data_IF_454811959982
#
_entry.id   IF_454811959982
#
_cell.length_a   1.000
_cell.length_b   1.000
_cell.length_c   1.000
_cell.angle_alpha   90.00
_cell.angle_beta   90.00
_cell.angle_gamma   90.00
#
_symmetry.space_group_name_H-M   'P 1'
#
loop_
_entity.id
_entity.type
_entity.pdbx_description
1 polymer ?
#
# COMPACT_ATOMS: atom_id res chain seq x y z
N UNK A 1 2.26 -0.90 -5.37
CA UNK A 1 2.11 -0.96 -4.24
C UNK A 1 2.58 -1.96 -3.50
N UNK A 2 3.10 -1.65 -2.33
CA UNK A 2 3.05 -3.23 -1.29
C UNK A 2 1.65 -3.11 -0.58
N UNK A 3 1.75 -4.44 -0.91
CA UNK A 3 0.58 -5.28 -0.67
C UNK A 3 0.15 -5.31 1.14
N UNK A 4 -0.72 -5.85 1.20
CA UNK A 4 -2.15 -5.46 2.59
C UNK A 4 -1.09 -6.75 3.51
N UNK A 5 -0.78 -7.89 2.78
CA UNK A 5 0.29 -8.88 3.63
C UNK A 5 1.50 -8.52 4.62
N UNK A 6 2.04 -6.97 4.14
CA UNK A 6 3.59 -7.03 3.96
C UNK A 6 3.45 -5.03 5.11
N UNK A 7 2.48 -4.71 4.75
CA UNK A 7 2.30 -2.98 5.09
C UNK A 7 2.03 -3.18 6.72
N UNK A 8 3.13 -3.41 7.80
CA UNK A 8 2.82 -3.09 8.65
C UNK A 8 2.59 -1.71 8.88
N UNK A 9 1.75 -0.86 9.90
CA UNK A 9 1.82 0.31 10.38
C UNK A 9 1.38 0.30 12.02
N UNK A 10 1.25 1.37 12.67
CA UNK A 10 1.74 1.47 14.27
C UNK A 10 0.28 2.35 14.60
N UNK A 11 -0.16 2.29 15.83
CA UNK A 11 -1.05 2.68 15.84
C UNK A 11 -1.78 4.44 15.47
N UNK A 12 -0.82 5.03 16.09
CA UNK A 12 -0.88 6.38 15.37
C UNK A 12 -1.54 6.73 14.02
N UNK A 13 -0.70 5.47 12.88
CA UNK A 13 -1.26 5.16 11.49
C UNK A 13 -3.04 4.87 11.53
N UNK A 14 -3.92 3.91 12.28
CA UNK A 14 -4.94 3.77 12.69
C UNK A 14 -5.93 4.96 13.11
N UNK A 15 -5.42 5.21 14.08
CA UNK A 15 -6.10 6.39 14.41
C UNK A 15 -6.46 7.49 13.25
N UNK A 16 -5.51 7.77 13.31
CA UNK A 16 -5.37 9.13 11.96
C UNK A 16 -6.54 8.85 10.87
N UNK A 17 -6.92 7.22 10.28
CA UNK A 17 -7.54 7.00 8.93
C UNK A 17 -8.82 6.96 9.76
N UNK A 18 -9.01 6.39 10.54
CA UNK A 18 -10.13 5.97 11.39
C UNK A 18 -10.93 7.46 12.00
N UNK A 19 -10.28 8.53 12.76
CA UNK A 19 -11.09 9.98 12.80
C UNK A 19 -11.52 10.44 11.37
N UNK A 20 -10.62 10.23 10.14
CA UNK A 20 -11.25 10.90 9.00
C UNK A 20 -12.44 9.99 8.29
N UNK A 21 -12.37 8.63 8.53
CA UNK A 21 -13.98 8.06 8.47
C UNK A 21 -13.87 6.91 9.24
N UNK A 22 -14.80 6.53 10.32
CA UNK A 22 -14.61 5.21 11.20
C UNK A 22 -15.02 3.78 10.52
N UNK A 23 -15.68 3.44 8.97
CA UNK A 23 -15.38 2.76 8.10
C UNK A 23 -14.11 2.21 7.68
N UNK A 24 -12.85 2.85 7.23
CA UNK A 24 -11.36 3.17 7.05
C UNK A 24 -11.00 1.80 8.20
N UNK A 25 -11.46 1.57 9.03
CA UNK A 25 -11.46 0.20 9.85
C UNK A 25 -11.44 -0.83 9.61
N UNK A 26 -11.92 -0.80 8.26
CA UNK A 26 -12.31 -2.21 7.37
C UNK A 26 -10.84 -2.51 6.66
N UNK A 27 -10.11 -1.71 6.71
CA UNK A 27 -8.89 -1.40 5.72
C UNK A 27 -7.63 -2.85 6.78
N UNK A 28 -7.76 -2.42 8.02
CA UNK A 28 -7.23 -2.81 8.61
C UNK A 28 -7.37 -4.57 8.93
N UNK A 29 -5.95 -5.41 9.28
CA UNK A 29 -6.49 -6.64 9.83
C UNK A 29 -5.53 -6.67 10.66
N UNK A 30 -5.36 -7.87 11.59
CA UNK A 30 -4.62 -7.77 13.03
C UNK A 30 -3.08 -8.14 12.12
N UNK A 31 -2.08 -7.21 12.86
CA UNK A 31 -0.53 -7.83 12.70
C UNK A 31 -0.73 -8.64 14.26
N UNK A 32 1.20 -9.44 13.81
CA UNK A 32 1.57 -10.23 14.61
C UNK A 32 2.05 -8.98 15.92
N UNK A 33 2.62 -8.60 15.94
CA UNK A 33 3.13 -7.26 16.46
C UNK A 33 1.91 -6.54 17.45
N UNK A 34 2.03 -6.58 18.56
CA UNK A 34 0.74 -5.56 19.50
C UNK A 34 0.90 -3.90 19.53
N UNK A 35 -0.23 -3.70 18.83
CA UNK A 35 -0.55 -2.32 18.65
C UNK A 35 -0.73 -2.27 17.68
N UNK A 36 -0.06 -2.85 16.74
CA UNK A 36 0.11 -2.98 15.07
C UNK A 36 -0.99 -3.31 14.31
N UNK A 37 -1.33 -3.09 12.87
CA UNK A 37 -2.29 -3.29 12.18
C UNK A 37 -0.99 -3.96 10.81
N UNK A 38 -1.91 -4.30 10.06
CA UNK A 38 -1.91 -4.74 8.04
C UNK A 38 -2.50 -4.00 7.63
N UNK A 39 -1.84 -2.92 6.88
CA UNK A 39 -2.82 -1.86 6.22
C UNK A 39 -2.88 -2.45 4.53
N UNK A 40 -4.97 -2.35 4.10
CA UNK A 40 -4.71 -2.58 2.74
C UNK A 40 -4.69 -1.67 1.70
N UNK A 41 -3.37 -0.81 1.67
CA UNK A 41 -3.09 0.10 0.86
C UNK A 41 -3.59 -0.03 -0.84
N UNK A 42 -3.93 -0.91 -0.73
CA UNK A 42 -4.22 -1.73 -2.47
C UNK A 42 -6.04 -1.25 -2.40
N UNK A 43 -6.41 -2.04 -1.63
CA UNK A 43 -7.52 -1.90 -1.38
C UNK A 43 -8.42 -0.45 -0.94
N UNK A 44 -8.18 -0.11 -0.40
CA UNK A 44 -8.26 1.41 0.23
C UNK A 44 -8.36 2.51 -1.16
N UNK A 45 -6.95 2.19 -1.95
CA UNK A 45 -7.12 2.95 -3.13
C UNK A 45 -8.14 2.64 -4.29
N UNK A 46 -8.13 1.85 -5.01
CA UNK A 46 -9.34 1.12 -5.26
C UNK A 46 -10.78 1.64 -5.06
N UNK A 47 -10.95 1.49 -3.78
CA UNK A 47 -12.54 2.03 -3.20
C UNK A 47 -12.54 3.06 -3.01
N UNK A 48 -11.38 4.01 -2.91
CA UNK A 48 -11.20 5.83 -3.38
C UNK A 48 -11.75 6.00 -4.56
N UNK A 49 -11.05 5.31 -5.69
CA UNK A 49 -11.36 5.67 -7.05
C UNK A 49 -12.91 5.17 -7.47
N UNK A 50 -13.12 3.84 -6.79
CA UNK A 50 -15.16 3.82 -7.41
C UNK A 50 -15.83 4.71 -6.34
N UNK A 51 -15.58 5.06 -5.61
CA UNK A 51 -16.17 6.05 -4.39
C UNK A 51 -16.45 7.72 -5.37
N UNK A 52 -15.05 7.78 -6.50
CA UNK A 52 -15.03 9.44 -7.00
C UNK A 52 -15.90 8.74 -8.17
N UNK A 53 -16.49 7.43 -8.41
CA UNK A 53 -17.06 7.20 -9.72
C UNK A 53 -16.27 6.24 -10.82
N UNK A 54 -15.72 5.93 -10.74
CA UNK A 54 -14.44 5.57 -11.70
C UNK A 54 -14.13 4.25 -11.31
N UNK A 55 -14.61 3.34 -12.88
CA UNK A 55 -14.04 1.76 -12.72
C UNK A 55 -12.85 1.44 -12.65
N UNK A 56 -12.43 1.06 -11.73
CA UNK A 56 -10.74 0.94 -10.86
C UNK A 56 -10.64 -0.65 -10.95
N UNK A 57 -9.44 -1.04 -11.31
CA UNK A 57 -8.67 -2.19 -10.69
C UNK A 57 -7.19 -2.19 -10.26
N UNK A 58 -6.64 -3.28 -9.41
CA UNK A 58 -5.22 -3.23 -9.16
C UNK A 58 -4.99 -4.74 -9.88
N UNK A 59 -3.25 -4.34 -9.97
CA UNK A 59 -2.15 -5.55 -10.40
C UNK A 59 -2.54 -6.62 -9.58
N UNK A 60 -2.79 -6.26 -8.27
CA UNK A 60 -2.90 -7.36 -7.14
C UNK A 60 -1.11 -8.01 -7.05
N UNK A 61 -0.25 -7.10 -7.28
CA UNK A 61 0.76 -7.38 -7.20
C UNK A 61 1.46 -6.72 -5.63
N UNK A 62 2.56 -7.55 -5.08
CA UNK A 62 3.06 -6.36 -4.00
C UNK A 62 4.94 -6.41 -4.15
N UNK A 63 5.49 -5.07 -3.92
CA UNK A 63 6.58 -4.68 -4.10
C UNK A 63 7.20 -5.10 -3.04
N UNK A 64 7.34 -5.27 -1.66
CA UNK A 64 8.10 -5.96 -0.82
C UNK A 64 8.05 -7.19 -1.14
N UNK A 65 7.11 -8.33 -1.41
CA UNK A 65 7.14 -9.72 -1.45
C UNK A 65 7.50 -9.91 -3.35
N UNK A 66 7.69 -9.65 -4.24
CA UNK A 66 7.88 -9.63 -5.40
C UNK A 66 9.78 -8.90 -5.83
N UNK A 67 10.57 -9.57 -5.42
CA UNK A 67 11.97 -8.64 -5.02
C UNK A 67 12.72 -8.83 -6.20
N UNK A 68 12.55 -9.71 -7.31
CA UNK A 68 12.84 -9.90 -8.49
C UNK A 68 12.62 -8.86 -9.51
N UNK A 69 11.06 -8.41 -9.38
CA UNK A 69 10.14 -7.56 -9.88
C UNK A 69 10.07 -6.08 -9.64
N UNK A 70 10.72 -5.65 -8.22
CA UNK A 70 10.00 -4.20 -7.73
C UNK A 70 11.10 -4.19 -6.58
N UNK A 71 11.91 -3.16 -6.63
CA UNK A 71 12.20 -2.44 -5.25
C UNK A 71 11.29 -2.01 -4.60
N UNK A 72 11.40 -2.26 -3.08
CA UNK A 72 10.45 -1.61 -1.82
C UNK A 72 11.34 -1.00 -0.81
N UNK A 73 10.96 0.16 -0.34
CA UNK A 73 11.70 0.94 0.90
C UNK A 73 11.13 0.07 2.12
N UNK A 74 9.98 -0.54 1.99
CA UNK A 74 10.10 -1.51 3.36
C UNK A 74 11.20 -2.90 3.34
N UNK A 75 11.32 -3.42 2.35
CA UNK A 75 12.28 -4.45 1.89
C UNK A 75 13.90 -3.47 2.45
N UNK A 76 14.15 -3.12 1.78
CA UNK A 76 15.29 -2.09 2.23
C UNK A 76 15.69 -1.74 3.60
N UNK A 77 14.43 -1.20 4.49
CA UNK A 77 14.10 -0.78 5.57
C UNK A 77 14.79 -1.85 6.60
N UNK A 78 13.84 -3.04 6.13
CA UNK A 78 14.04 -4.42 7.33
C UNK A 78 15.63 -4.60 6.79
N UNK A 79 16.48 -4.68 5.77
CA UNK A 79 17.21 -5.34 5.65
C UNK A 79 18.77 -4.22 5.62
N UNK A 80 18.49 -2.96 6.18
CA UNK A 80 18.99 -1.71 6.91
C UNK A 80 20.02 -1.51 5.25
N UNK A 81 19.55 -1.66 4.29
CA UNK A 81 20.48 -1.34 3.05
C UNK A 81 20.40 0.47 2.77
N UNK A 82 21.17 0.90 2.18
CA UNK A 82 21.93 2.40 2.72
C UNK A 82 20.88 3.14 1.85
N UNK A 83 20.03 2.78 0.31
CA UNK A 83 19.69 3.37 -0.36
C UNK A 83 18.76 2.29 -1.20
N UNK A 84 17.97 2.63 -2.12
CA UNK A 84 16.40 1.33 -2.36
C UNK A 84 16.56 1.93 -4.24
N UNK A 85 16.70 1.52 -5.26
CA UNK A 85 16.21 1.86 -6.46
C UNK A 85 14.02 1.97 -6.60
N UNK A 86 14.52 3.15 -7.76
CA UNK A 86 12.84 3.87 -7.71
C UNK A 86 11.46 3.18 -8.98
N UNK A 87 10.39 2.81 -9.08
CA UNK A 87 10.14 2.77 -10.00
C UNK A 87 9.76 3.70 -10.49
N UNK A 88 9.05 3.86 -11.76
CA UNK A 88 8.64 4.80 -12.56
C UNK A 88 6.62 3.87 -13.20
N UNK A 89 5.68 5.27 -12.93
CA UNK A 89 4.40 4.48 -13.50
C UNK A 89 4.10 5.69 -14.57
N UNK A 90 3.98 5.29 -15.80
CA UNK A 90 3.83 6.27 -17.11
C UNK A 90 2.93 6.37 -17.60
N UNK A 91 1.80 6.96 -18.61
CA UNK A 91 0.48 6.85 -19.23
C UNK A 91 0.69 7.63 -20.22
N UNK A 92 0.86 8.04 -21.62
CA UNK A 92 0.35 8.57 -22.63
C UNK A 92 -0.02 8.32 -23.36
N UNK A 93 -1.03 9.50 -24.23
CA UNK A 93 -1.74 9.38 -25.57
C UNK A 93 -0.43 9.45 -26.22
N UNK A 94 -0.21 8.82 -27.76
CA UNK A 94 0.68 8.54 -28.57
C UNK A 94 0.25 9.78 -29.58
N UNK A 95 1.06 10.47 -29.90
CA UNK A 95 0.48 11.01 -31.49
C UNK A 95 1.02 10.66 -32.67
N UNK A 96 0.07 10.40 -33.45
CA UNK A 96 0.65 10.30 -35.34
C UNK A 96 1.52 11.21 -35.93
#
# INVERSE_FOLDING_TARGET
>A
SIGPENYEVGPEFIARFVEVDANNIGYFAPSAKPEHAMFDLNRYTVDRLTRAGVTADGLGRCTYAEEDLFYSYRRSTHRKEPDYGRQISAIVLETE
#
